data_IF_138687209169
#
_entry.id   IF_138687209169
#
_cell.length_a   1.000
_cell.length_b   1.000
_cell.length_c   1.000
_cell.angle_alpha   90.00
_cell.angle_beta   90.00
_cell.angle_gamma   90.00
#
_symmetry.space_group_name_H-M   'P 1'
#
loop_
_entity.id
_entity.type
_entity.pdbx_description
1 polymer ?
#
# COMPACT_ATOMS: atom_id res chain seq x y z
N UNK A 1 35.83 -87.43 19.88
CA UNK A 1 35.08 -85.76 19.59
C UNK A 1 33.67 -85.92 20.01
N UNK A 2 32.72 -87.14 19.80
CA UNK A 2 31.56 -86.69 20.34
C UNK A 2 31.19 -86.41 21.73
N UNK A 3 31.61 -87.23 22.56
CA UNK A 3 31.78 -86.76 24.23
C UNK A 3 31.75 -85.30 24.64
N UNK A 4 33.26 -85.11 24.00
CA UNK A 4 33.66 -83.63 24.34
C UNK A 4 32.18 -82.67 23.74
N UNK A 5 31.71 -82.75 22.72
CA UNK A 5 30.85 -82.12 22.61
C UNK A 5 29.78 -82.30 22.94
N UNK A 6 28.78 -83.11 23.11
CA UNK A 6 27.80 -83.39 24.30
C UNK A 6 27.84 -82.82 25.76
N UNK A 7 29.24 -83.10 26.28
CA UNK A 7 29.94 -82.14 27.38
C UNK A 7 29.26 -80.58 27.50
N UNK A 8 30.51 -80.21 26.05
CA UNK A 8 30.48 -78.98 25.98
C UNK A 8 29.05 -78.14 26.33
N UNK A 9 28.03 -79.27 25.19
CA UNK A 9 26.24 -78.48 24.74
C UNK A 9 25.81 -78.46 26.16
N UNK A 10 25.93 -80.08 26.79
CA UNK A 10 25.08 -79.88 28.14
C UNK A 10 25.66 -78.77 29.21
N UNK A 11 27.18 -78.40 29.43
CA UNK A 11 27.51 -77.17 30.26
C UNK A 11 26.37 -76.07 29.34
N UNK A 12 26.73 -75.72 28.19
CA UNK A 12 25.95 -74.67 27.51
C UNK A 12 24.17 -74.31 28.06
N UNK A 13 24.08 -75.82 27.90
CA UNK A 13 22.21 -75.63 28.35
C UNK A 13 22.19 -75.53 29.66
N UNK A 14 23.42 -75.88 30.73
CA UNK A 14 22.86 -75.77 32.14
C UNK A 14 23.42 -73.77 32.10
N UNK A 15 24.17 -73.37 31.21
CA UNK A 15 24.56 -71.66 31.37
C UNK A 15 23.22 -71.42 31.41
N UNK A 16 22.18 -71.45 29.89
CA UNK A 16 21.23 -71.14 29.61
C UNK A 16 19.95 -70.95 30.46
N UNK A 17 20.26 -71.99 31.09
CA UNK A 17 18.71 -72.39 32.11
C UNK A 17 19.39 -71.08 33.55
N UNK A 18 20.48 -71.01 33.71
CA UNK A 18 20.92 -70.46 34.98
C UNK A 18 20.62 -68.88 34.66
N UNK A 19 21.19 -68.40 33.27
CA UNK A 19 20.87 -67.18 32.77
C UNK A 19 19.19 -67.26 32.71
N UNK A 20 18.28 -67.97 32.23
CA UNK A 20 17.01 -67.87 31.84
C UNK A 20 16.38 -67.53 33.63
N UNK A 21 16.92 -68.35 34.89
CA UNK A 21 16.23 -67.80 35.62
C UNK A 21 16.58 -66.85 36.42
N UNK A 22 17.63 -65.94 36.26
CA UNK A 22 18.03 -64.88 36.85
C UNK A 22 17.37 -63.97 35.92
N UNK A 23 16.79 -63.79 34.34
CA UNK A 23 16.28 -63.10 33.93
C UNK A 23 14.91 -63.08 34.93
N UNK A 24 14.28 -63.98 34.70
CA UNK A 24 13.28 -64.38 35.26
C UNK A 24 12.36 -63.86 36.68
N UNK A 25 13.70 -63.68 37.57
CA UNK A 25 14.11 -63.22 39.07
C UNK A 25 13.92 -61.09 38.80
N UNK A 26 14.50 -61.15 38.07
CA UNK A 26 14.80 -59.48 37.56
C UNK A 26 13.56 -58.72 37.27
N UNK A 27 12.91 -59.67 36.26
CA UNK A 27 11.73 -59.65 35.29
C UNK A 27 10.38 -59.06 37.11
N UNK A 28 10.74 -60.14 37.93
CA UNK A 28 9.62 -60.35 38.82
C UNK A 28 10.16 -59.17 40.12
N UNK A 29 11.02 -58.81 40.25
CA UNK A 29 12.05 -57.72 41.14
C UNK A 29 11.12 -56.20 40.76
N UNK A 30 11.51 -56.23 39.73
CA UNK A 30 11.24 -55.07 38.37
C UNK A 30 9.93 -54.75 38.23
N UNK A 31 8.59 -55.84 38.73
CA UNK A 31 7.48 -56.04 38.24
C UNK A 31 7.14 -54.99 39.88
N UNK A 32 7.57 -55.90 40.90
CA UNK A 32 7.02 -55.64 42.38
C UNK A 32 7.60 -53.88 42.37
N UNK A 33 8.41 -53.58 42.21
CA UNK A 33 9.26 -52.61 42.54
C UNK A 33 8.17 -51.76 41.44
N UNK A 34 7.44 -51.28 40.07
CA UNK A 34 6.90 -50.54 39.32
C UNK A 34 5.30 -50.65 40.50
N UNK A 35 5.07 -51.98 40.84
CA UNK A 35 3.81 -51.74 41.22
C UNK A 35 3.74 -51.05 42.62
N UNK A 36 5.01 -51.16 43.49
CA UNK A 36 5.09 -50.34 44.36
C UNK A 36 5.51 -48.71 44.56
N UNK A 37 6.23 -48.68 43.43
CA UNK A 37 6.27 -47.32 43.07
C UNK A 37 4.80 -46.43 42.18
N UNK A 38 4.44 -47.22 41.71
CA UNK A 38 2.52 -46.82 40.95
C UNK A 38 1.62 -45.82 42.37
N UNK A 39 1.55 -44.13 42.05
CA UNK A 39 1.01 -44.05 43.52
C UNK A 39 -0.38 -44.58 43.16
N UNK A 40 -1.41 -45.14 44.45
CA UNK A 40 -2.41 -45.20 44.46
C UNK A 40 -3.06 -44.47 44.13
N UNK A 41 -3.24 -43.19 43.73
CA UNK A 41 -3.97 -42.50 42.63
C UNK A 41 -4.42 -42.90 41.25
N UNK A 42 -6.01 -43.24 41.20
CA UNK A 42 -6.42 -44.16 40.44
C UNK A 42 -6.11 -42.56 38.98
N UNK A 43 -4.79 -43.35 37.87
CA UNK A 43 -4.83 -41.89 36.83
C UNK A 43 -5.82 -41.63 35.71
N UNK A 44 -7.15 -42.38 36.17
CA UNK A 44 -8.59 -41.25 35.34
C UNK A 44 -8.75 -40.11 35.96
N UNK A 45 -8.76 -39.92 37.42
CA UNK A 45 -9.44 -38.88 38.07
C UNK A 45 -8.08 -38.03 38.32
N UNK A 46 -6.75 -38.04 37.97
CA UNK A 46 -6.24 -36.67 37.25
C UNK A 46 -6.46 -36.36 35.93
N UNK A 47 -6.21 -36.81 34.86
CA UNK A 47 -6.96 -37.06 33.68
C UNK A 47 -8.86 -36.19 33.62
N UNK A 48 -9.48 -36.88 34.23
CA UNK A 48 -10.74 -35.82 34.44
C UNK A 48 -10.31 -34.40 34.87
N UNK A 49 -9.38 -34.25 36.65
CA UNK A 49 -9.37 -32.59 37.08
C UNK A 49 -8.16 -32.00 36.17
N UNK A 50 -7.53 -32.68 34.96
CA UNK A 50 -6.68 -31.91 34.16
C UNK A 50 -7.98 -31.33 33.19
N UNK A 51 -8.41 -32.34 32.60
CA UNK A 51 -9.62 -31.93 31.54
C UNK A 51 -10.70 -30.78 32.15
N UNK A 52 -10.75 -30.95 33.41
CA UNK A 52 -11.87 -30.21 34.28
C UNK A 52 -11.49 -28.92 34.27
N UNK A 53 -10.12 -28.28 34.37
CA UNK A 53 -9.14 -27.12 34.67
C UNK A 53 -9.32 -26.28 32.92
N UNK A 54 -8.88 -27.71 32.66
CA UNK A 54 -8.65 -26.92 30.70
C UNK A 54 -9.58 -26.73 30.19
N UNK A 55 -10.79 -26.88 29.83
CA UNK A 55 -11.76 -26.51 29.57
C UNK A 55 -12.39 -25.68 29.36
N UNK A 56 -11.77 -24.70 30.93
CA UNK A 56 -12.54 -23.49 30.71
C UNK A 56 -11.21 -22.14 30.15
N UNK A 57 -10.32 -22.33 30.26
CA UNK A 57 -9.06 -21.29 28.98
C UNK A 57 -9.60 -21.81 27.26
N UNK A 58 -9.73 -23.38 27.38
CA UNK A 58 -10.13 -23.89 25.91
C UNK A 58 -11.38 -22.97 25.04
N UNK A 59 -12.30 -22.96 25.97
CA UNK A 59 -13.72 -22.42 26.11
C UNK A 59 -13.52 -20.69 25.99
N UNK A 60 -12.79 -19.99 26.65
CA UNK A 60 -12.23 -19.01 26.08
C UNK A 60 -11.49 -18.48 25.16
N UNK A 61 -10.65 -19.24 24.94
CA UNK A 61 -9.74 -19.11 23.61
C UNK A 61 -10.76 -19.19 22.51
N UNK A 62 -11.46 -20.09 21.78
CA UNK A 62 -12.33 -20.82 21.18
C UNK A 62 -13.39 -19.57 21.02
N UNK A 63 -13.50 -19.07 22.02
CA UNK A 63 -14.35 -17.91 21.47
C UNK A 63 -13.60 -16.70 21.37
N UNK A 64 -12.83 -16.15 21.68
CA UNK A 64 -11.68 -15.35 21.17
C UNK A 64 -11.10 -15.46 19.54
N UNK A 65 -11.31 -16.68 18.98
CA UNK A 65 -10.81 -17.05 17.70
C UNK A 65 -12.05 -16.91 17.04
N UNK A 66 -13.24 -17.19 17.37
CA UNK A 66 -14.84 -16.79 16.66
C UNK A 66 -14.94 -15.84 16.51
N UNK A 67 -15.13 -14.63 17.99
CA UNK A 67 -14.96 -13.47 17.64
C UNK A 67 -13.78 -13.00 16.56
N UNK A 68 -13.02 -13.34 16.46
CA UNK A 68 -11.99 -12.67 15.50
C UNK A 68 -12.27 -13.26 14.12
N UNK A 69 -13.06 -14.07 13.94
CA UNK A 69 -13.27 -14.91 12.59
C UNK A 69 -14.51 -14.41 12.07
N UNK A 70 -15.76 -13.76 13.23
CA UNK A 70 -16.82 -13.12 12.71
C UNK A 70 -15.93 -11.70 12.02
N UNK A 71 -15.20 -10.90 13.22
CA UNK A 71 -14.69 -9.43 12.47
C UNK A 71 -14.16 -9.76 10.86
N UNK A 72 -13.37 -10.61 10.69
CA UNK A 72 -12.74 -10.91 9.75
C UNK A 72 -13.70 -10.94 8.40
N UNK A 73 -15.13 -11.84 8.26
CA UNK A 73 -16.00 -12.22 7.94
C UNK A 73 -16.62 -10.83 7.87
N UNK A 74 -17.02 -10.13 8.99
CA UNK A 74 -17.87 -8.32 8.41
C UNK A 74 -17.04 -7.67 7.54
N UNK A 75 -16.01 -7.76 7.63
CA UNK A 75 -15.21 -7.04 6.84
C UNK A 75 -14.43 -7.07 5.43
N UNK A 76 -14.53 -8.79 5.28
CA UNK A 76 -14.68 -8.62 3.65
C UNK A 76 -16.05 -8.57 3.29
N UNK A 77 -17.59 -8.78 3.84
CA UNK A 77 -18.21 -8.36 3.58
C UNK A 77 -18.53 -7.22 3.08
N UNK A 78 -18.46 -5.90 4.03
CA UNK A 78 -18.29 -4.76 4.21
C UNK A 78 -17.02 -4.16 2.72
N UNK A 79 -16.27 -5.17 2.26
CA UNK A 79 -15.77 -4.52 1.56
C UNK A 79 -15.98 -4.97 -0.48
N UNK A 80 -16.41 -6.15 0.09
CA UNK A 80 -17.37 -6.89 -1.27
C UNK A 80 -18.55 -6.18 -1.34
N UNK A 81 -19.63 -5.54 -0.63
CA UNK A 81 -20.40 -4.11 -0.57
C UNK A 81 -19.99 -2.91 -1.46
N UNK A 82 -18.87 -2.70 -1.04
CA UNK A 82 -18.15 -1.12 -1.74
C UNK A 82 -17.64 -1.70 -2.73
N UNK A 83 -17.20 -3.04 -3.45
CA UNK A 83 -16.95 -3.18 -4.66
C UNK A 83 -18.30 -3.47 -5.27
N UNK A 84 -19.18 -3.82 -5.07
CA UNK A 84 -20.23 -4.07 -5.76
C UNK A 84 -20.89 -2.63 -6.29
N UNK A 85 -20.99 -1.67 -5.16
CA UNK A 85 -21.23 0.01 -5.51
C UNK A 85 -20.62 0.72 -6.40
N UNK A 86 -18.94 0.13 -6.48
CA UNK A 86 -18.30 0.82 -7.52
C UNK A 86 -18.61 0.64 -8.61
N UNK A 87 -18.74 -0.37 -8.74
CA UNK A 87 -18.91 -1.64 -10.18
C UNK A 87 -20.49 -0.74 -11.10
N UNK A 88 -21.10 -0.17 -10.37
CA UNK A 88 -22.35 0.38 -10.89
C UNK A 88 -22.63 1.74 -11.23
N UNK A 89 -20.72 2.26 -10.96
CA UNK A 89 -20.77 3.75 -11.08
C UNK A 89 -19.95 4.41 -12.04
N UNK A 90 -19.95 3.14 -12.62
CA UNK A 90 -18.64 3.16 -14.02
C UNK A 90 -19.45 4.67 -15.39
N UNK A 91 -19.90 5.47 -14.60
CA UNK A 91 -20.96 6.40 -15.74
C UNK A 91 -19.03 7.64 -16.61
N UNK A 92 -19.01 6.97 -17.24
CA UNK A 92 -18.22 8.12 -18.16
C UNK A 92 -18.68 9.12 -18.44
N UNK A 93 -20.06 9.39 -18.56
CA UNK A 93 -21.06 10.92 -19.41
C UNK A 93 -20.67 12.15 -19.06
N UNK A 94 -19.49 12.26 -18.23
CA UNK A 94 -18.45 13.45 -17.76
C UNK A 94 -17.72 13.37 -19.24
N UNK A 95 -17.17 12.44 -19.67
CA UNK A 95 -15.91 12.50 -21.05
C UNK A 95 -16.66 12.68 -22.21
N UNK A 96 -16.23 13.63 -23.13
CA UNK A 96 -16.27 13.42 -24.32
C UNK A 96 -15.13 12.90 -25.23
N UNK A 97 -15.10 12.12 -26.43
CA UNK A 97 -13.90 11.92 -26.69
C UNK A 97 -13.97 12.54 -28.33
N UNK A 98 -13.60 13.53 -28.57
CA UNK A 98 -13.34 14.21 -30.26
C UNK A 98 -12.11 13.78 -30.82
N UNK A 99 -11.25 12.81 -30.58
CA UNK A 99 -9.91 12.76 -30.90
C UNK A 99 -10.48 11.32 -32.13
N UNK A 100 -9.19 11.25 -32.84
CA UNK A 100 -9.26 10.00 -33.72
C UNK A 100 -8.95 8.66 -32.82
N UNK A 101 -8.39 8.89 -31.65
CA UNK A 101 -7.66 7.89 -31.25
C UNK A 101 -9.00 7.11 -30.21
N UNK A 102 -8.73 5.80 -30.22
CA UNK A 102 -10.29 5.30 -29.52
C UNK A 102 -9.82 5.15 -28.23
N UNK A 103 -9.96 5.36 -27.19
CA UNK A 103 -9.78 5.25 -25.86
C UNK A 103 -10.83 3.72 -25.02
N UNK A 104 -9.81 3.31 -23.99
CA UNK A 104 -10.16 2.15 -23.63
C UNK A 104 -10.65 2.79 -22.10
N UNK A 105 -11.83 2.06 -21.43
CA UNK A 105 -12.54 1.88 -20.60
C UNK A 105 -12.26 2.65 -19.41
N UNK A 106 -10.83 2.02 -19.17
CA UNK A 106 -10.00 2.53 -18.27
C UNK A 106 -9.68 3.89 -18.30
N UNK A 107 -9.32 4.41 -19.09
CA UNK A 107 -8.84 5.17 -19.71
C UNK A 107 -10.20 6.52 -19.42
N UNK A 108 -11.03 6.27 -20.03
CA UNK A 108 -12.54 7.03 -20.18
C UNK A 108 -13.02 7.01 -18.83
N UNK A 109 -12.90 6.12 -17.65
CA UNK A 109 -12.76 6.45 -16.53
C UNK A 109 -12.45 7.15 -15.29
N UNK A 110 -11.13 6.69 -15.85
CA UNK A 110 -10.18 7.78 -14.99
C UNK A 110 -9.81 9.34 -15.26
N UNK A 111 -10.67 9.41 -16.76
CA UNK A 111 -11.03 11.10 -17.20
C UNK A 111 -12.36 11.30 -16.55
N UNK A 112 -13.09 10.61 -16.32
CA UNK A 112 -14.30 10.71 -15.76
C UNK A 112 -14.59 11.23 -14.20
N UNK A 113 -13.35 11.43 -13.54
CA UNK A 113 -13.02 11.68 -12.11
C UNK A 113 -12.86 13.16 -12.43
N UNK A 114 -12.22 13.69 -13.45
CA UNK A 114 -12.51 15.10 -13.94
C UNK A 114 -10.94 15.49 -13.43
N UNK A 115 -10.79 16.73 -14.39
CA UNK A 115 -9.59 17.62 -14.08
C UNK A 115 -9.32 18.09 -12.73
N UNK A 116 -10.12 18.33 -11.83
CA UNK A 116 -9.89 18.81 -10.40
C UNK A 116 -9.70 17.50 -9.46
N UNK A 117 -10.22 16.67 -10.11
CA UNK A 117 -9.28 15.24 -9.52
C UNK A 117 -7.65 15.21 -9.07
N UNK A 118 -7.35 15.20 -7.87
CA UNK A 118 -6.09 14.96 -7.38
C UNK A 118 -5.38 13.13 -7.10
N UNK A 119 -4.57 12.89 -7.72
CA UNK A 119 -4.42 11.66 -7.92
C UNK A 119 -3.24 11.20 -5.99
N UNK A 120 -3.09 10.84 -4.61
CA UNK A 120 -2.24 10.22 -4.13
C UNK A 120 -1.46 10.21 -4.63
N UNK A 121 0.23 11.03 -4.39
CA UNK A 121 1.24 10.76 -4.65
C UNK A 121 1.65 9.43 -4.45
N UNK A 122 2.72 8.59 -4.78
CA UNK A 122 2.91 7.38 -4.84
C UNK A 122 4.48 7.17 -4.15
N UNK A 123 5.75 8.32 -4.07
CA UNK A 123 6.55 8.51 -3.90
C UNK A 123 6.40 10.31 -4.17
N UNK A 124 7.65 10.99 -3.51
CA UNK A 124 8.02 12.37 -3.27
C UNK A 124 9.29 12.25 -4.10
N UNK A 125 9.44 13.66 -5.20
CA UNK A 125 10.16 13.85 -6.07
C UNK A 125 11.41 14.65 -5.04
N UNK A 126 12.21 14.33 -4.52
CA UNK A 126 13.13 15.30 -3.74
C UNK A 126 14.20 15.55 -4.61
N UNK A 127 14.38 15.44 -5.93
CA UNK A 127 15.05 16.10 -6.39
C UNK A 127 14.51 17.64 -7.21
N UNK A 128 13.62 17.20 -7.65
CA UNK A 128 12.48 18.18 -8.46
C UNK A 128 12.13 19.23 -7.09
N UNK A 129 11.64 19.27 -5.91
CA UNK A 129 11.66 19.55 -4.65
C UNK A 129 12.81 20.72 -4.57
N UNK A 130 14.35 20.01 -4.40
CA UNK A 130 15.54 20.86 -3.85
C UNK A 130 15.96 21.68 -5.30
N UNK A 131 15.61 21.44 -6.65
CA UNK A 131 15.89 21.93 -7.75
C UNK A 131 14.69 23.65 -8.02
N UNK A 132 13.60 23.07 -7.81
CA UNK A 132 12.62 24.31 -7.89
C UNK A 132 12.68 24.92 -6.17
N UNK A 133 12.85 24.51 -5.60
CA UNK A 133 13.40 25.52 -4.58
C UNK A 133 14.70 26.21 -4.61
N UNK A 134 15.91 26.12 -5.24
CA UNK A 134 16.52 26.33 -5.08
C UNK A 134 17.05 27.67 -6.58
N UNK A 135 16.25 27.19 -7.26
CA UNK A 135 16.10 28.25 -8.42
C UNK A 135 14.99 29.21 -8.10
N UNK A 136 13.90 28.77 -7.54
CA UNK A 136 12.98 30.00 -6.32
C UNK A 136 13.94 30.84 -5.68
N UNK A 137 14.79 30.53 -4.95
CA UNK A 137 15.62 31.13 -3.50
C UNK A 137 17.19 31.68 -4.41
N UNK A 138 17.04 31.78 -5.50
CA UNK A 138 18.55 32.24 -6.34
C UNK A 138 19.17 33.22 -6.04
N UNK A 139 18.19 34.46 -5.99
CA UNK A 139 18.54 35.99 -5.53
C UNK A 139 18.38 36.23 -4.21
N UNK A 140 17.79 35.43 -3.20
CA UNK A 140 18.11 35.31 -1.99
C UNK A 140 19.03 35.63 -1.10
N UNK A 141 18.81 36.81 0.06
CA UNK A 141 20.39 36.56 1.07
C UNK A 141 20.69 35.12 0.98
N UNK A 142 21.57 34.69 1.34
CA UNK A 142 22.51 33.19 1.96
C UNK A 142 21.31 32.77 3.42
N UNK A 143 21.42 33.88 4.29
CA UNK A 143 20.97 33.93 5.81
C UNK A 143 19.35 32.96 5.84
N UNK A 144 18.30 33.63 4.60
CA UNK A 144 17.09 33.12 4.21
C UNK A 144 16.91 32.11 3.21
N UNK A 145 18.19 31.72 2.69
CA UNK A 145 18.65 30.14 1.75
C UNK A 145 18.38 29.14 2.88
N UNK A 146 19.69 29.49 3.42
CA UNK A 146 19.83 28.12 4.40
C UNK A 146 18.69 28.11 5.40
N UNK A 147 17.74 29.21 6.08
CA UNK A 147 17.04 29.09 6.75
C UNK A 147 15.98 27.75 5.83
N UNK A 148 15.11 28.36 4.58
CA UNK A 148 14.53 28.26 3.95
C UNK A 148 14.65 26.45 3.84
N UNK A 149 15.93 26.28 3.19
CA UNK A 149 15.83 25.06 3.03
C UNK A 149 16.30 23.48 4.45
N UNK A 150 16.64 24.49 5.44
CA UNK A 150 16.65 23.39 6.90
C UNK A 150 14.77 23.41 6.56
N UNK A 151 14.43 24.69 6.57
CA UNK A 151 12.57 23.98 7.17
C UNK A 151 11.90 22.31 5.96
N UNK A 152 12.58 23.08 4.61
CA UNK A 152 12.33 22.21 3.34
C UNK A 152 12.59 20.26 3.56
N UNK A 153 14.26 20.17 4.23
CA UNK A 153 14.38 19.52 4.46
C UNK A 153 13.68 18.58 5.89
N UNK A 154 13.28 19.26 6.76
CA UNK A 154 12.64 19.00 7.89
C UNK A 154 11.14 18.37 7.44
N UNK A 155 10.70 19.01 5.99
CA UNK A 155 9.30 18.69 5.72
C UNK A 155 9.29 16.76 4.99
N UNK A 156 10.35 17.23 4.27
CA UNK A 156 11.04 16.08 2.79
C UNK A 156 10.91 14.73 3.97
N UNK A 157 12.30 14.91 5.23
CA UNK A 157 12.32 13.51 5.91
C UNK A 157 11.12 13.51 7.29
N UNK A 158 10.21 14.41 7.59
CA UNK A 158 8.76 14.18 8.03
C UNK A 158 7.99 13.64 7.06
N UNK A 159 7.95 13.66 5.63
CA UNK A 159 6.50 13.08 5.00
C UNK A 159 6.71 11.38 4.91
N UNK A 160 5.58 11.00 5.29
CA UNK A 160 4.95 9.57 5.27
C UNK A 160 4.10 9.73 3.87
N UNK A 161 3.97 8.09 3.64
CA UNK A 161 3.21 7.94 2.14
C UNK A 161 1.79 7.73 2.63
N UNK A 162 0.74 8.64 2.39
CA UNK A 162 -0.86 8.10 2.17
C UNK A 162 -0.67 6.63 2.63
N UNK A 163 -1.66 6.62 3.70
CA UNK A 163 -2.14 4.70 4.01
C UNK A 163 -3.17 4.21 2.92
N UNK A 164 -3.67 5.10 2.58
CA UNK A 164 -4.63 4.29 0.87
C UNK A 164 -4.39 5.20 0.04
N UNK A 165 -4.78 4.74 -0.84
CA UNK A 165 -4.82 5.11 -2.20
C UNK A 165 -5.97 5.34 -3.02
N UNK A 166 -6.23 6.59 -3.59
CA UNK A 166 -7.15 6.96 -4.38
C UNK A 166 -7.53 6.28 -5.88
N UNK A 167 -6.26 6.28 -6.33
CA UNK A 167 -6.22 5.15 -7.87
C UNK A 167 -5.85 3.81 -7.60
N UNK A 168 -6.33 2.90 -8.21
CA UNK A 168 -6.05 1.27 -8.75
C UNK A 168 -4.54 1.72 -9.49
N UNK A 169 -4.02 0.20 -9.66
CA UNK A 169 -2.44 0.29 -10.57
C UNK A 169 -2.77 0.67 -12.04
N UNK A 170 -4.24 -0.35 -12.42
CA UNK A 170 -4.53 0.15 -14.09
C UNK A 170 -5.02 1.52 -13.71
N UNK A 171 -6.16 2.14 -13.54
CA UNK A 171 -5.87 3.44 -13.34
C UNK A 171 -4.89 4.10 -13.57
N UNK A 172 -3.99 4.20 -12.85
CA UNK A 172 -2.82 4.82 -12.64
C UNK A 172 -1.93 4.20 -13.65
N UNK A 173 -1.64 2.95 -15.04
CA UNK A 173 -1.13 2.75 -15.57
C UNK A 173 -1.85 3.42 -17.14
N UNK A 174 -3.45 3.60 -16.51
CA UNK A 174 -4.07 4.39 -17.74
C UNK A 174 -3.55 5.34 -18.53
N UNK A 175 -4.02 6.50 -16.79
CA UNK A 175 -3.42 7.81 -17.06
C UNK A 175 -1.94 8.57 -17.49
N UNK A 176 -0.66 6.95 -16.94
CA UNK A 176 0.26 7.30 -17.50
C UNK A 176 0.37 7.22 -18.96
N UNK A 177 -0.28 6.13 -19.80
CA UNK A 177 -0.98 6.12 -21.07
C UNK A 177 -0.99 6.89 -21.96
N UNK A 178 -2.41 7.81 -21.25
CA UNK A 178 -3.12 9.23 -22.33
C UNK A 178 -2.47 10.16 -21.64
N UNK A 179 -0.78 10.46 -20.67
CA UNK A 179 0.06 11.13 -20.43
C UNK A 179 0.91 11.06 -21.74
N UNK A 180 1.50 10.13 -22.00
CA UNK A 180 2.39 9.53 -22.52
C UNK A 180 2.37 9.67 -24.23
N UNK A 181 0.76 9.89 -24.51
CA UNK A 181 0.15 9.45 -26.11
C UNK A 181 0.74 11.83 -26.36
N UNK A 182 1.49 11.53 -27.10
CA UNK A 182 1.97 12.90 -27.90
C UNK A 182 0.36 13.93 -28.63
N UNK A 183 -0.08 12.59 -29.24
CA UNK A 183 -1.31 13.06 -30.52
C UNK A 183 -2.79 13.52 -29.82
N UNK A 184 -3.17 13.38 -28.27
CA UNK A 184 -3.75 13.63 -27.69
C UNK A 184 -3.68 14.74 -26.81
N UNK A 185 -5.10 15.72 -26.53
CA UNK A 185 -5.21 16.64 -25.57
C UNK A 185 -6.05 16.40 -24.93
N UNK A 186 -5.86 16.67 -23.64
CA UNK A 186 -7.02 16.79 -22.44
C UNK A 186 -7.41 18.02 -22.06
N UNK A 187 -8.43 18.52 -22.80
CA UNK A 187 -9.11 19.86 -22.44
C UNK A 187 -10.47 19.80 -21.23
N UNK A 188 -11.05 21.04 -20.27
CA UNK A 188 -12.20 21.14 -19.94
C UNK A 188 -12.64 21.78 -21.23
N UNK A 189 -14.36 21.25 -20.94
CA UNK A 189 -15.16 22.08 -22.09
C UNK A 189 -15.68 23.33 -21.49
N UNK A 190 -15.91 24.20 -22.79
CA UNK A 190 -15.99 25.90 -22.26
C UNK A 190 -17.36 25.45 -21.20
N UNK A 191 -18.82 24.70 -21.76
CA UNK A 191 -19.65 24.92 -20.97
C UNK A 191 -19.70 23.29 -20.14
N UNK A 192 -20.22 23.25 -19.12
CA UNK A 192 -20.76 21.85 -18.09
C UNK A 192 -19.74 21.58 -17.72
N UNK A 193 -18.16 22.07 -17.57
CA UNK A 193 -17.39 21.38 -16.85
C UNK A 193 -17.22 19.91 -17.36
N UNK A 194 -16.99 19.57 -18.50
CA UNK A 194 -16.56 18.16 -18.72
C UNK A 194 -15.77 18.04 -19.32
N UNK A 195 -14.88 16.90 -19.42
CA UNK A 195 -13.64 16.69 -20.06
C UNK A 195 -13.50 16.22 -21.65
N UNK A 196 -13.24 17.14 -22.31
CA UNK A 196 -13.11 16.93 -24.00
C UNK A 196 -11.47 16.01 -23.83
N UNK A 197 -11.71 15.47 -25.09
CA UNK A 197 -10.15 15.22 -24.96
C UNK A 197 -10.47 14.76 -26.93
N UNK A 198 -9.61 15.99 -27.43
CA UNK A 198 -9.33 16.13 -28.65
C UNK A 198 -7.68 15.82 -29.14
N UNK A 199 -7.91 15.65 -30.38
CA UNK A 199 -6.32 15.71 -31.24
C UNK A 199 -5.84 16.80 -31.53
N UNK A 200 -4.33 16.61 -30.87
CA UNK A 200 -3.39 17.62 -30.47
C UNK A 200 -3.14 19.02 -31.62
N UNK A 201 -2.98 18.26 -33.11
CA UNK A 201 -2.80 19.34 -33.93
C UNK A 201 -4.62 20.11 -34.25
N UNK A 202 -5.72 19.32 -34.07
CA UNK A 202 -6.80 20.23 -34.13
C UNK A 202 -6.98 21.38 -32.61
N UNK A 203 -6.23 20.76 -31.88
CA UNK A 203 -6.22 22.15 -31.14
C UNK A 203 -5.49 23.26 -31.07
N UNK A 204 -4.55 22.77 -31.71
CA UNK A 204 -3.47 23.88 -31.97
C UNK A 204 -4.01 24.60 -32.48
N UNK A 205 -4.47 23.95 -33.85
CA UNK A 205 -4.96 24.87 -35.17
C UNK A 205 -6.29 25.93 -35.06
N UNK A 206 -6.87 25.29 -33.76
CA UNK A 206 -8.07 26.10 -33.43
C UNK A 206 -7.63 27.40 -32.46
N UNK A 207 -6.69 27.19 -31.51
CA UNK A 207 -6.00 28.34 -31.00
C UNK A 207 -5.65 28.98 -31.63
N UNK A 208 -4.70 28.73 -32.61
CA UNK A 208 -3.95 30.00 -33.76
C UNK A 208 -4.80 30.79 -34.53
N UNK A 209 -6.42 29.78 -34.58
CA UNK A 209 -7.42 30.96 -35.62
C UNK A 209 -8.09 31.68 -34.99
N UNK A 210 -8.08 31.12 -33.78
CA UNK A 210 -8.55 32.25 -32.37
C UNK A 210 -7.94 33.31 -32.03
N UNK A 211 -6.80 33.25 -31.71
CA UNK A 211 -5.64 34.21 -31.44
C UNK A 211 -5.45 35.21 -32.96
N UNK A 212 -4.95 34.37 -33.98
CA UNK A 212 -5.09 35.36 -35.22
C UNK A 212 -6.44 36.08 -35.25
N UNK A 213 -7.84 35.79 -34.83
CA UNK A 213 -8.83 36.52 -35.19
C UNK A 213 -9.05 37.89 -34.65
N UNK A 214 -8.08 38.75 -35.69
CA UNK A 214 -8.14 40.73 -35.61
C UNK A 214 -9.55 41.32 -35.37
N UNK A 215 -10.32 40.68 -35.48
CA UNK A 215 -11.94 41.56 -35.22
C UNK A 215 -11.91 41.41 -33.70
N UNK A 216 -11.11 40.47 -32.80
CA UNK A 216 -11.41 40.67 -31.60
C UNK A 216 -10.26 41.10 -31.07
N UNK A 217 -8.97 40.49 -31.50
CA UNK A 217 -7.75 40.41 -30.68
C UNK A 217 -6.68 41.94 -31.52
N UNK A 218 -5.93 42.38 -30.70
CA UNK A 218 -5.03 43.38 -31.69
C UNK A 218 -3.46 42.88 -30.86
N UNK A 219 -2.49 43.03 -31.43
CA UNK A 219 -1.43 42.87 -31.55
C UNK A 219 -0.61 44.07 -30.45
N UNK A 220 -0.31 43.33 -29.16
CA UNK A 220 0.51 44.17 -28.57
C UNK A 220 1.85 44.05 -27.90
N UNK A 221 2.80 45.30 -28.10
CA UNK A 221 3.97 45.89 -27.98
C UNK A 221 4.55 45.25 -26.66
N UNK A 222 5.08 44.44 -26.30
CA UNK A 222 5.55 43.92 -24.34
C UNK A 222 5.15 45.15 -23.81
N UNK A 223 4.22 45.01 -22.69
CA UNK A 223 4.28 46.08 -22.16
C UNK A 223 5.03 46.55 -20.81
N UNK A 224 5.89 45.23 -20.54
CA UNK A 224 7.13 45.20 -19.25
C UNK A 224 7.47 46.37 -18.87
N UNK A 225 7.86 46.93 -19.77
CA UNK A 225 9.00 48.47 -19.46
C UNK A 225 7.88 49.17 -19.38
N UNK A 226 7.06 49.53 -19.76
CA UNK A 226 5.72 50.96 -19.33
C UNK A 226 5.49 50.45 -18.11
N UNK A 227 4.59 49.30 -17.75
CA UNK A 227 4.68 48.83 -16.54
C UNK A 227 5.89 48.74 -15.25
N UNK A 228 6.49 48.65 -15.70
CA UNK A 228 7.87 48.80 -14.92
C UNK A 228 8.66 50.25 -14.52
N UNK A 229 8.30 50.73 -15.35
CA UNK A 229 8.20 52.58 -15.48
C UNK A 229 7.27 53.35 -14.61
N UNK A 230 5.25 52.59 -14.25
CA UNK A 230 5.13 53.31 -13.94
C UNK A 230 5.09 52.86 -11.92
N UNK A 231 5.62 51.59 -12.35
CA UNK A 231 5.51 50.95 -10.57
C UNK A 231 6.65 51.42 -9.96
N UNK A 232 8.00 51.79 -10.68
CA UNK A 232 8.70 52.35 -10.55
C UNK A 232 8.02 54.18 -9.84
N UNK A 233 7.57 54.90 -10.40
CA UNK A 233 7.32 56.25 -10.49
C UNK A 233 5.90 56.05 -9.33
N UNK A 234 5.26 55.25 -9.23
CA UNK A 234 4.11 55.20 -7.94
C UNK A 234 4.95 54.98 -6.45
N UNK A 235 6.28 53.94 -6.27
CA UNK A 235 6.75 53.45 -5.56
C UNK A 235 7.98 54.55 -5.11
N UNK A 236 8.11 55.72 -6.30
CA UNK A 236 9.24 56.49 -5.66
C UNK A 236 8.15 57.74 -4.93
N UNK A 237 6.60 58.00 -5.54
CA UNK A 237 6.30 58.74 -5.07
C UNK A 237 5.88 58.01 -3.35
N UNK A 238 5.27 57.04 -3.23
CA UNK A 238 5.25 56.55 -2.04
C UNK A 238 6.20 56.74 -1.14
N UNK A 239 7.39 56.89 -1.36
CA UNK A 239 8.21 56.91 -0.21
C UNK A 239 8.61 58.30 -0.22
N UNK A 240 8.48 59.55 -0.77
CA UNK A 240 8.90 60.80 -0.80
C UNK A 240 7.47 61.23 0.36
N UNK A 241 6.26 60.51 0.32
CA UNK A 241 5.27 60.90 1.10
C UNK A 241 5.43 60.45 2.32
N UNK A 242 6.17 59.34 3.11
CA UNK A 242 6.50 58.57 4.03
C UNK A 242 7.83 59.18 4.72
N UNK A 243 8.37 60.37 4.25
CA UNK A 243 9.56 60.91 4.91
C UNK A 243 9.11 62.41 5.10
#
# INVERSE_FOLDING_TARGET
MIKLRNNLLNYQFKQQRNINIEINTQLSIIKWYLEDAEPSRQRTNDLEWINKYDQSPRAKLRKKHNEKLQKLIDKHDLKLKRSAKIITTNDTSNVVNMSKTVLTHEQMYVLSKGLKYVPTPSSLNVIDIITNSEKSLFNVPKIFKQAAFAEISTYVSKWKKPEHNNLSKEERLALKQIKCNPAITVVTADKGGKVVVMDRDTYVLQIEEHLNNRNIYENVKDPTNLIKTSLRRESSSLIVQST
#
